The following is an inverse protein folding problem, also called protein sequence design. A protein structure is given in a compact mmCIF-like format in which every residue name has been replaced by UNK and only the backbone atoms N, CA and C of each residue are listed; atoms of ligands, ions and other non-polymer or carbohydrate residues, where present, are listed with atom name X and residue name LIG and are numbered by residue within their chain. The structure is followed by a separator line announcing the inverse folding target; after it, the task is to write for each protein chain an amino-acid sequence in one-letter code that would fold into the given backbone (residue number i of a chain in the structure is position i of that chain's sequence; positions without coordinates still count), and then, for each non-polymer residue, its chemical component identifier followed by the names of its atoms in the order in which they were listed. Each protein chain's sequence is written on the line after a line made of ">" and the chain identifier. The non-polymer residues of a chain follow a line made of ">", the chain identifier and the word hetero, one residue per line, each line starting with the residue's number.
data_IF_696258242291
#
_entry.id   IF_696258242291
#
_cell.length_a   1.000
_cell.length_b   1.000
_cell.length_c   1.000
_cell.angle_alpha   90.00
_cell.angle_beta   90.00
_cell.angle_gamma   90.00
#
_symmetry.space_group_name_H-M   'P 1'
#
loop_
_entity.id
_entity.type
_entity.pdbx_description
1 polymer ?
#
# COMPACT_ATOMS: atom_id res chain seq x y z
N UNK A 1 -17.94 10.36 3.88
CA UNK A 1 -18.62 8.83 3.88
C UNK A 1 -17.52 8.33 4.52
N UNK A 2 -17.87 7.12 5.08
CA UNK A 2 -16.83 5.99 6.17
C UNK A 2 -16.37 5.07 4.15
N UNK A 3 -15.61 4.98 3.67
CA UNK A 3 -15.00 4.18 2.92
C UNK A 3 -14.96 2.34 3.21
N UNK A 4 -16.08 1.90 4.44
CA UNK A 4 -14.92 0.78 4.78
C UNK A 4 -15.80 -0.32 4.32
N UNK A 5 -14.88 -1.57 4.05
CA UNK A 5 -14.64 -2.59 3.58
C UNK A 5 -13.93 -3.63 3.70
N UNK A 6 -14.57 -4.90 4.19
CA UNK A 6 -14.27 -6.45 4.71
C UNK A 6 -13.75 -7.51 3.54
N UNK A 7 -12.98 -7.91 3.62
CA UNK A 7 -12.37 -8.92 2.38
C UNK A 7 -13.43 -10.47 3.13
N UNK A 8 -14.13 -11.09 1.77
CA UNK A 8 -14.44 -12.21 2.08
C UNK A 8 -13.38 -13.51 2.67
N UNK A 9 -14.00 -14.59 2.66
CA UNK A 9 -13.06 -15.58 3.17
C UNK A 9 -12.30 -15.79 1.72
N UNK A 10 -12.77 -15.65 0.19
CA UNK A 10 -12.19 -16.27 -0.61
C UNK A 10 -11.31 -15.08 -1.00
N UNK A 11 -11.43 -14.14 -0.92
CA UNK A 11 -10.82 -12.72 -0.76
C UNK A 11 -9.24 -12.84 -0.01
N UNK A 12 -9.75 -13.02 1.26
CA UNK A 12 -8.36 -13.61 2.51
C UNK A 12 -8.23 -14.66 2.01
N UNK A 13 -8.16 -15.58 1.85
CA UNK A 13 -7.66 -17.10 0.72
C UNK A 13 -6.30 -16.46 0.01
N UNK A 14 -7.09 -15.25 -0.88
CA UNK A 14 -5.76 -15.02 -2.23
C UNK A 14 -5.24 -14.50 -1.30
N UNK A 15 -5.35 -13.08 -0.34
CA UNK A 15 -4.57 -12.10 0.39
C UNK A 15 -3.40 -12.90 0.92
N UNK A 16 -3.79 -13.52 2.36
CA UNK A 16 -2.93 -15.18 2.56
C UNK A 16 -2.14 -15.32 1.49
N UNK A 17 -2.55 -16.08 0.52
CA UNK A 17 -1.81 -17.32 -0.28
C UNK A 17 -0.68 -15.91 -1.20
N UNK A 18 -0.82 -14.36 -1.60
CA UNK A 18 0.08 -13.79 -2.68
C UNK A 18 0.77 -12.86 -0.94
N UNK A 19 0.39 -12.67 -0.26
CA UNK A 19 1.31 -12.27 1.10
C UNK A 19 2.44 -13.22 1.38
N UNK A 20 2.07 -14.47 1.29
CA UNK A 20 3.07 -15.80 1.78
C UNK A 20 4.26 -15.88 0.59
N UNK A 21 3.70 -16.17 -0.65
CA UNK A 21 4.24 -15.99 -1.80
C UNK A 21 5.39 -14.73 -2.02
N UNK A 22 4.56 -13.53 -1.90
CA UNK A 22 5.98 -12.27 -1.97
C UNK A 22 7.30 -12.57 -0.84
N UNK A 23 6.36 -12.81 0.66
CA UNK A 23 7.36 -12.84 1.42
C UNK A 23 8.68 -13.72 1.16
N UNK A 24 7.67 -14.89 0.44
CA UNK A 24 9.27 -16.23 0.48
C UNK A 24 9.90 -15.85 -0.90
N UNK A 25 9.57 -14.80 -1.89
CA UNK A 25 10.71 -14.40 -2.80
C UNK A 25 11.22 -13.63 -2.59
N UNK A 26 11.14 -12.71 -1.54
CA UNK A 26 11.80 -11.86 -0.90
C UNK A 26 12.97 -12.03 -0.45
N UNK A 27 12.81 -12.75 0.61
CA UNK A 27 13.11 -14.16 1.14
C UNK A 27 14.80 -14.34 0.64
N UNK A 28 13.84 -15.23 -0.75
CA UNK A 28 14.63 -16.55 -1.83
C UNK A 28 15.76 -15.30 -2.00
N UNK A 29 15.14 -14.16 -2.75
CA UNK A 29 16.57 -12.82 -3.01
C UNK A 29 17.86 -12.03 -2.20
N UNK A 30 17.31 -11.99 -1.12
CA UNK A 30 18.07 -12.55 -0.05
C UNK A 30 17.67 -10.44 0.11
N UNK A 31 16.86 -9.88 -0.35
CA UNK A 31 16.50 -8.08 -0.23
C UNK A 31 16.72 -7.86 1.06
N UNK A 32 17.34 -6.71 1.37
CA UNK A 32 16.94 -6.17 2.49
C UNK A 32 16.28 -5.68 3.30
N UNK A 33 15.63 -5.31 4.36
CA UNK A 33 14.83 -4.87 4.98
C UNK A 33 14.16 -3.28 4.56
N UNK A 34 13.63 -2.67 3.88
CA UNK A 34 12.66 -1.60 3.42
C UNK A 34 11.62 -0.99 4.36
N UNK A 35 11.54 -2.39 5.23
CA UNK A 35 9.91 -1.70 6.02
C UNK A 35 9.90 -0.38 6.87
N UNK A 36 9.39 0.31 7.33
CA UNK A 36 9.27 1.24 7.66
C UNK A 36 8.38 0.88 9.29
N UNK A 37 7.38 0.09 9.22
CA UNK A 37 7.14 0.01 10.03
C UNK A 37 7.75 -1.29 11.44
N UNK A 38 7.41 -1.89 12.52
CA UNK A 38 8.43 -2.57 13.24
C UNK A 38 7.65 -4.33 13.16
N UNK A 39 6.45 -4.65 12.21
CA UNK A 39 6.07 -5.53 12.28
C UNK A 39 7.11 -7.25 11.54
N UNK A 40 6.74 -7.83 11.54
CA UNK A 40 7.33 -9.13 10.58
C UNK A 40 7.10 -8.88 8.99
N UNK A 41 7.74 -9.36 8.26
CA UNK A 41 7.68 -9.32 6.54
C UNK A 41 6.43 -9.81 6.62
N UNK A 42 6.16 -11.22 6.99
CA UNK A 42 4.78 -12.24 6.53
C UNK A 42 3.67 -11.23 6.86
N UNK A 43 3.62 -10.23 7.87
CA UNK A 43 2.63 -9.70 8.36
C UNK A 43 2.36 -8.22 7.52
N UNK A 44 3.45 -8.27 7.30
CA UNK A 44 3.53 -6.45 6.42
C UNK A 44 3.40 -7.07 4.50
N UNK A 45 3.84 -7.96 4.14
CA UNK A 45 3.06 -8.61 2.85
C UNK A 45 1.45 -9.00 3.31
N UNK A 46 1.26 -9.46 4.17
CA UNK A 46 -0.39 -9.86 4.06
C UNK A 46 -1.03 -9.03 4.10
N UNK A 47 -1.09 -7.85 5.07
CA UNK A 47 -1.59 -6.73 5.16
C UNK A 47 -1.25 -5.60 3.72
N UNK A 48 -0.71 -5.39 3.36
CA UNK A 48 -0.26 -4.70 2.36
C UNK A 48 -1.43 -5.17 0.77
N UNK A 49 -0.50 -6.23 0.72
CA UNK A 49 -1.64 -7.07 -0.45
C UNK A 49 -3.01 -7.14 0.25
N UNK A 50 -3.73 -6.85 1.13
CA UNK A 50 -5.12 -7.42 1.72
C UNK A 50 -5.61 -5.69 1.59
N UNK A 51 -4.88 -5.06 1.90
CA UNK A 51 -5.65 -3.51 1.24
C UNK A 51 -5.25 -3.15 0.37
N UNK A 52 -4.83 -3.47 -0.76
CA UNK A 52 -4.59 -3.82 -2.24
C UNK A 52 -5.51 -4.13 -3.00
N UNK A 53 -5.96 -5.35 -2.12
CA UNK A 53 -7.79 -6.00 -2.54
C UNK A 53 -8.66 -5.44 -2.12
N UNK A 54 -8.86 -4.89 -1.01
CA UNK A 54 -9.83 -4.26 0.03
C UNK A 54 -10.25 -2.63 -1.31
N UNK A 55 -8.78 -1.95 -1.29
CA UNK A 55 -8.89 -1.20 -2.36
C UNK A 55 -9.63 -1.17 -3.83
N UNK A 56 -9.28 -2.18 -4.61
CA UNK A 56 -9.49 -3.20 -5.80
C UNK A 56 -11.33 -3.23 -5.30
N UNK A 57 -11.14 -4.00 -4.45
CA UNK A 57 -12.81 -4.39 -4.66
C UNK A 57 -13.70 -2.99 -4.30
N UNK A 58 -13.45 -1.92 -3.59
CA UNK A 58 -14.32 -0.86 -3.46
C UNK A 58 -14.19 -0.41 -4.51
N UNK A 59 -13.08 -0.01 -5.25
CA UNK A 59 -12.86 0.60 -6.59
C UNK A 59 -13.66 -0.40 -8.09
N UNK A 60 -13.87 -1.67 -7.85
CA UNK A 60 -14.31 -2.59 -8.88
C UNK A 60 -13.23 -2.48 -9.92
N UNK A 61 -12.03 -2.88 -9.74
CA UNK A 61 -10.73 -2.91 -10.21
C UNK A 61 -10.09 -3.68 -10.41
N UNK A 62 -9.27 -4.45 -11.02
CA UNK A 62 -8.45 -5.63 -10.73
C UNK A 62 -7.24 -5.48 -10.04
N UNK A 63 -6.66 -6.22 -8.77
CA UNK A 63 -5.30 -6.35 -8.18
C UNK A 63 -4.36 -7.01 -9.11
N UNK A 64 -3.22 -6.33 -8.91
CA UNK A 64 -2.06 -7.27 -9.27
C UNK A 64 -1.40 -8.12 -8.19
N UNK A 65 -1.43 -9.33 -9.35
CA UNK A 65 -1.29 -10.55 -8.41
C UNK A 65 -0.20 -11.74 -8.16
N UNK A 66 0.45 -10.79 -9.57
CA UNK A 66 2.00 -11.13 -9.51
C UNK A 66 3.14 -11.69 -8.33
N UNK A 67 3.55 -12.30 -8.30
CA UNK A 67 4.50 -13.00 -6.85
C UNK A 67 5.75 -12.97 -7.29
N UNK A 68 6.01 -13.21 -8.46
CA UNK A 68 7.47 -13.44 -9.01
C UNK A 68 8.95 -12.83 -9.36
N UNK A 69 9.53 -12.84 -10.43
CA UNK A 69 10.90 -12.00 -10.79
C UNK A 69 10.28 -10.34 -10.79
N UNK A 70 9.52 -9.95 -11.63
CA UNK A 70 9.19 -8.86 -11.73
C UNK A 70 8.19 -8.22 -11.25
N UNK A 71 8.10 -6.69 -9.75
CA UNK A 71 6.90 -7.34 -9.23
C UNK A 71 6.43 -5.08 -10.53
N UNK A 72 5.60 -5.08 -10.82
CA UNK A 72 5.06 -3.75 -10.83
C UNK A 72 5.29 -2.57 -9.44
N UNK A 73 5.65 -1.48 -10.08
CA UNK A 73 5.53 -0.15 -9.27
C UNK A 73 4.39 0.33 -8.76
N UNK A 74 3.41 -0.14 -9.02
CA UNK A 74 1.76 -0.04 -8.63
C UNK A 74 1.05 -1.12 -8.40
N UNK A 75 -0.07 -1.15 -7.75
CA UNK A 75 -0.94 -2.51 -7.09
C UNK A 75 -2.08 -2.70 -8.27
N UNK A 76 -2.45 -1.77 -8.77
CA UNK A 76 -3.57 -1.86 -9.73
C UNK A 76 -3.61 -0.80 -10.77
N UNK A 77 -4.48 -1.16 -11.70
CA UNK A 77 -4.73 -0.39 -12.81
C UNK A 77 -5.92 0.20 -13.05
N UNK A 78 -6.61 0.86 -13.13
CA UNK A 78 -8.00 1.78 -13.47
C UNK A 78 -8.44 1.22 -15.09
N UNK A 79 -9.64 1.45 -15.52
CA UNK A 79 -10.31 1.43 -17.18
C UNK A 79 -9.78 2.70 -17.64
N UNK A 80 -8.86 3.67 -17.25
CA UNK A 80 -8.13 5.16 -17.50
C UNK A 80 -6.59 4.62 -17.77
N UNK A 81 -5.67 3.78 -17.54
CA UNK A 81 -4.81 3.41 -17.10
C UNK A 81 -3.70 4.25 -16.02
N UNK A 82 -4.67 4.82 -15.14
CA UNK A 82 -4.12 5.59 -13.86
C UNK A 82 -3.74 4.17 -13.45
N UNK A 83 -2.47 4.33 -12.90
CA UNK A 83 -2.26 3.26 -11.63
C UNK A 83 -1.93 3.75 -10.41
N UNK A 84 -2.13 2.64 -9.36
CA UNK A 84 -2.00 3.08 -7.53
C UNK A 84 -1.45 2.44 -7.42
N UNK A 85 -0.62 3.21 -6.05
CA UNK A 85 0.12 2.34 -4.73
C UNK A 85 -0.71 2.69 -3.65
N UNK A 86 -1.07 1.02 -3.04
CA UNK A 86 -2.06 0.96 -1.72
C UNK A 86 -1.12 1.00 -0.72
N UNK A 87 -0.92 2.57 0.50
CA UNK A 87 -0.35 2.23 1.64
C UNK A 87 -1.29 2.06 3.19
N UNK A 88 -0.95 1.19 3.80
CA UNK A 88 -1.72 0.76 4.76
C UNK A 88 -0.81 0.54 6.37
N UNK A 89 -2.05 1.10 7.21
CA UNK A 89 -1.76 1.58 9.12
C UNK A 89 -2.78 0.93 9.86
N UNK A 90 -2.42 0.50 10.62
CA UNK A 90 -3.15 -0.05 12.25
C UNK A 90 -3.52 1.29 12.81
N UNK A 91 -2.46 2.70 12.63
CA UNK A 91 -2.85 3.18 13.66
C UNK A 91 -4.26 4.43 12.74
N UNK A 92 -4.88 4.62 13.82
CA UNK A 92 -6.10 5.21 13.14
C UNK A 92 -5.80 6.68 12.59
N UNK A 93 -5.07 7.62 12.84
CA UNK A 93 -4.24 8.91 12.58
C UNK A 93 -2.38 8.79 12.07
N UNK A 94 -2.81 7.30 11.46
CA UNK A 94 -1.90 7.33 10.90
C UNK A 94 -1.77 8.36 9.78
N UNK A 95 -0.44 8.32 8.95
CA UNK A 95 0.16 8.91 8.11
C UNK A 95 0.17 8.13 6.23
N UNK A 96 -0.29 9.06 5.22
CA UNK A 96 0.36 7.99 4.04
C UNK A 96 1.84 8.65 4.07
N UNK A 97 2.79 7.35 3.60
CA UNK A 97 3.92 7.43 3.66
C UNK A 97 4.95 6.91 2.61
N UNK A 98 6.01 7.18 2.10
CA UNK A 98 6.70 6.48 0.98
C UNK A 98 7.91 6.71 1.12
N UNK A 99 8.92 5.51 0.74
CA UNK A 99 9.90 5.88 0.98
C UNK A 99 10.72 6.54 -0.35
N UNK A 100 12.10 7.55 -0.07
CA UNK A 100 12.43 8.66 -0.83
C UNK A 100 12.91 7.78 -2.35
N UNK A 101 12.72 6.58 -2.58
CA UNK A 101 13.19 5.62 -3.55
C UNK A 101 12.20 5.51 -4.49
N UNK A 102 10.75 5.83 -4.28
CA UNK A 102 9.52 6.21 -5.13
C UNK A 102 9.60 7.39 -5.71
N UNK A 103 10.37 7.75 -6.09
CA UNK A 103 10.20 9.17 -6.90
C UNK A 103 11.05 9.11 -7.83
N UNK A 104 11.66 7.70 -8.07
CA UNK A 104 12.30 7.32 -9.14
C UNK A 104 11.58 6.47 -10.60
N UNK A 105 10.39 5.88 -9.90
CA UNK A 105 9.50 5.26 -10.64
C UNK A 105 8.09 4.77 -9.82
N UNK A 106 7.25 6.19 -9.80
CA UNK A 106 6.38 6.70 -9.35
C UNK A 106 4.90 5.99 -9.92
N UNK A 107 3.77 5.56 -9.53
CA UNK A 107 2.83 5.28 -9.95
C UNK A 107 1.73 6.51 -10.23
N UNK A 108 0.94 7.00 -10.69
CA UNK A 108 0.06 8.35 -10.71
C UNK A 108 -0.29 8.90 -9.51
N UNK A 109 -1.26 7.69 -8.42
CA UNK A 109 -1.90 8.07 -7.65
C UNK A 109 -1.07 6.84 -6.29
N UNK A 110 -1.77 8.06 -4.82
CA UNK A 110 -0.96 7.46 -3.73
C UNK A 110 -2.53 6.88 -3.17
N UNK A 111 -2.91 5.82 -2.46
CA UNK A 111 -3.84 5.52 -1.63
C UNK A 111 -3.43 5.58 0.13
N UNK A 112 -4.46 6.27 1.38
CA UNK A 112 -4.18 5.46 2.45
C UNK A 112 -5.46 4.91 3.00
N UNK A 113 -5.53 3.76 3.56
CA UNK A 113 -6.13 2.75 3.82
C UNK A 113 -5.63 2.57 5.16
N UNK A 114 -6.94 2.61 6.06
CA UNK A 114 -6.67 2.22 7.62
C UNK A 114 -7.31 0.90 8.01
N UNK A 115 -6.53 0.14 8.80
CA UNK A 115 -6.82 -1.14 9.30
C UNK A 115 -6.12 -2.47 9.68
N UNK A 116 -6.88 -3.62 9.67
CA UNK A 116 -6.09 -4.29 9.93
C UNK A 116 -6.90 -5.92 9.25
N UNK A 117 -5.87 -6.68 8.54
CA UNK A 117 -6.81 -7.85 8.29
C UNK A 117 -8.20 -8.32 9.17
N UNK A 118 -9.05 -8.81 8.11
CA UNK A 118 -9.36 -8.20 6.88
C UNK A 118 -10.49 -7.32 6.90
N UNK A 119 -10.52 -6.01 7.80
CA UNK A 119 -11.34 -5.20 7.76
C UNK A 119 -10.70 -3.83 7.19
N UNK A 120 -10.86 -3.09 6.43
CA UNK A 120 -10.32 -1.75 5.72
C UNK A 120 -11.09 -0.51 5.64
N UNK A 121 -10.33 0.34 6.09
CA UNK A 121 -11.13 1.87 5.57
C UNK A 121 -10.52 3.10 5.14
N UNK A 122 -10.74 3.60 3.29
CA UNK A 122 -10.02 3.62 2.52
C UNK A 122 -10.33 4.78 2.78
N UNK A 123 -9.02 6.02 3.36
CA UNK A 123 -9.07 7.48 3.52
C UNK A 123 -8.80 8.94 2.63
N UNK A 124 -8.88 8.20 1.75
CA UNK A 124 -8.17 8.89 0.68
C UNK A 124 -6.89 8.57 -0.36
N UNK A 125 -7.17 9.64 -1.25
CA UNK A 125 -5.82 9.47 -2.11
C UNK A 125 -5.26 10.65 -2.69
N UNK A 126 -3.95 11.02 -3.23
CA UNK A 126 -3.25 11.55 -3.69
C UNK A 126 -2.67 11.96 -4.85
N UNK A 127 -2.22 12.53 -5.67
CA UNK A 127 -1.33 12.36 -6.67
C UNK A 127 0.10 12.50 -6.74
N UNK A 128 0.49 11.37 -7.15
CA UNK A 128 2.15 11.28 -6.95
C UNK A 128 3.32 12.85 -6.85
N UNK A 129 2.74 13.63 -7.96
CA UNK A 129 3.60 14.96 -8.22
C UNK A 129 3.53 15.36 -7.07
N UNK A 130 2.01 15.35 -6.30
CA UNK A 130 1.75 16.45 -5.05
C UNK A 130 2.43 15.67 -4.06
N UNK A 131 2.76 14.40 -3.91
CA UNK A 131 2.51 13.62 -2.43
C UNK A 131 4.32 13.70 -2.64
N UNK A 132 5.03 13.45 -4.03
CA UNK A 132 6.78 13.02 -3.28
C UNK A 132 7.41 14.56 -3.95
N UNK A 133 7.22 15.23 -2.84
CA UNK A 133 7.69 16.37 -3.38
C UNK A 133 8.60 16.60 -1.49
N UNK A 134 9.72 17.91 -2.08
CA UNK A 134 10.95 18.20 -0.81
C UNK A 134 10.30 18.32 0.36
N UNK A 135 9.01 19.50 0.16
CA UNK A 135 8.42 19.76 1.46
C UNK A 135 7.45 18.70 1.94
N UNK A 136 7.31 17.82 1.65
CA UNK A 136 6.69 16.46 2.49
C UNK A 136 7.41 15.66 3.10
N UNK A 137 8.59 15.57 2.81
CA UNK A 137 9.84 14.35 3.61
C UNK A 137 9.90 14.97 5.03
N UNK A 138 9.42 14.06 5.90
CA UNK A 138 9.26 13.90 7.20
C UNK A 138 10.49 12.59 7.81
N UNK A 139 10.97 12.78 8.71
CA UNK A 139 11.77 12.20 9.94
C UNK A 139 10.83 11.67 11.22
N UNK A 140 10.55 10.24 11.35
CA UNK A 140 10.15 9.65 12.55
C UNK A 140 10.99 8.81 12.89
N UNK A 141 12.10 9.01 13.03
CA UNK A 141 13.06 8.24 13.73
C UNK A 141 13.56 7.18 13.01
N UNK A 142 13.19 6.71 11.50
CA UNK A 142 13.51 5.64 11.03
C UNK A 142 14.30 6.01 9.89
N UNK A 143 14.56 7.52 9.49
CA UNK A 143 14.85 8.09 8.19
C UNK A 143 13.87 8.63 7.75
N UNK A 144 14.31 9.77 6.35
CA UNK A 144 13.81 10.54 5.87
C UNK A 144 12.47 9.48 5.22
N UNK A 145 11.59 9.57 5.07
CA UNK A 145 10.11 9.53 4.21
C UNK A 145 9.06 10.78 3.65
N UNK A 146 8.70 10.30 2.35
CA UNK A 146 7.47 11.08 1.56
C UNK A 146 6.66 11.10 3.16
N UNK A 147 5.28 12.02 3.56
CA UNK A 147 4.52 12.00 4.66
C UNK A 147 3.47 12.87 4.62
N UNK A 148 2.28 12.52 4.48
CA UNK A 148 1.08 13.58 4.64
C UNK A 148 0.19 12.78 5.54
N UNK A 149 -0.52 13.64 6.05
CA UNK A 149 -1.30 13.63 7.42
C UNK A 149 -2.76 13.42 6.51
N UNK A 150 -3.85 12.83 6.99
CA UNK A 150 -5.41 12.32 6.11
C UNK A 150 -6.08 13.69 6.26
N UNK A 151 -5.71 14.59 6.51
CA UNK A 151 -6.40 16.14 6.17
C UNK A 151 -5.84 16.17 4.99
N UNK A 152 -4.63 16.19 4.22
CA UNK A 152 -4.53 16.75 2.86
C UNK A 152 -4.61 15.34 2.10
N UNK A 153 -5.31 14.99 2.41
CA UNK A 153 -5.83 13.75 1.15
C UNK A 153 -7.05 13.92 0.73
N UNK A 154 -7.81 13.63 -0.52
CA UNK A 154 -8.43 13.79 -1.14
C UNK A 154 -9.33 12.66 -0.72
N UNK A 155 -10.59 12.68 0.02
CA UNK A 155 -11.67 11.76 0.67
C UNK A 155 -12.01 11.09 -0.48
#
# INVERSE_FOLDING_TARGET
>A
MTHKISLSENEQRIAEWVGKKRTANARRKNLPDTKIGDQSFEVTDLEGFAAELAFCKLMNIYPDLETGDFLPNYDCVDCNGVTYDVKTTDIPHGHLMATLKKKKNPPDKYVLSIGVFPDYELIGEIGAKEFLQVGNIKNFGKGPCYALTQAELNP
#
